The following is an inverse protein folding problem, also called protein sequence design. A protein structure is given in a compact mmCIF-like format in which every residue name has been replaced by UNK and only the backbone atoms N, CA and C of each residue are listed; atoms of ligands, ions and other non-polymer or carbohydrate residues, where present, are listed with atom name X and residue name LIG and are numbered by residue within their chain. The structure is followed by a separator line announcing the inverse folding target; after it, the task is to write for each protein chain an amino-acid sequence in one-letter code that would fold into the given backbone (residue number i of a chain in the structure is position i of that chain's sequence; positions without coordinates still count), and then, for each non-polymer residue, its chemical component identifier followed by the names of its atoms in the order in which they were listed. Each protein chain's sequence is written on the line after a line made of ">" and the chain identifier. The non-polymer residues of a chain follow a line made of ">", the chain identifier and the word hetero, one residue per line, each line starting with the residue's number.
data_IF_389467714033
#
_entry.id   IF_389467714033
#
_cell.length_a   1.000
_cell.length_b   1.000
_cell.length_c   1.000
_cell.angle_alpha   90.00
_cell.angle_beta   90.00
_cell.angle_gamma   90.00
#
_symmetry.space_group_name_H-M   'P 1'
#
loop_
_entity.id
_entity.type
_entity.pdbx_description
1 polymer ?
#
# COMPACT_ATOMS: atom_id res chain seq x y z
N UNK A 1 -0.06 13.46 7.26
CA UNK A 1 0.09 13.78 5.69
C UNK A 1 -1.27 13.94 4.89
N UNK A 2 -1.56 14.78 4.00
CA UNK A 2 -2.25 15.51 2.97
C UNK A 2 -3.57 14.14 2.46
N UNK A 3 -4.66 14.58 2.90
CA UNK A 3 -6.19 13.84 2.38
C UNK A 3 -5.74 13.01 0.96
N UNK A 4 -5.02 13.50 0.32
CA UNK A 4 -5.18 13.20 -1.21
C UNK A 4 -3.46 12.72 -1.07
N UNK A 5 -3.09 12.30 -0.73
CA UNK A 5 -1.42 12.06 -0.25
C UNK A 5 -1.40 10.32 -0.85
N UNK A 6 -0.47 9.62 -1.50
CA UNK A 6 -0.53 8.50 -1.06
C UNK A 6 0.02 7.56 0.22
N UNK A 7 -0.67 6.60 0.12
CA UNK A 7 -0.39 5.54 1.34
C UNK A 7 -0.20 4.43 1.36
N UNK A 8 1.39 4.11 1.62
CA UNK A 8 1.42 2.89 1.12
C UNK A 8 1.96 1.54 2.65
N UNK A 9 2.09 0.68 2.13
CA UNK A 9 2.10 -0.20 2.55
C UNK A 9 3.24 -1.24 2.95
N UNK A 10 4.44 -1.72 3.32
CA UNK A 10 5.43 -2.90 3.44
C UNK A 10 5.00 -3.87 3.89
N UNK A 11 5.48 -4.37 3.56
CA UNK A 11 6.16 -6.02 3.96
C UNK A 11 7.93 -6.80 4.01
N UNK A 12 7.77 -7.35 4.96
CA UNK A 12 9.76 -7.43 5.58
C UNK A 12 9.26 -9.14 5.85
N UNK A 13 10.04 -9.77 5.00
CA UNK A 13 9.95 -11.27 5.57
C UNK A 13 11.25 -11.71 5.59
N UNK A 14 11.59 -12.92 6.31
CA UNK A 14 12.76 -14.01 6.34
C UNK A 14 12.85 -14.62 5.03
N UNK A 15 13.17 -15.08 3.95
CA UNK A 15 13.02 -16.32 3.11
C UNK A 15 14.07 -17.87 3.90
N UNK A 16 13.90 -18.35 4.72
CA UNK A 16 15.22 -19.05 5.17
C UNK A 16 15.78 -20.38 3.65
N UNK A 17 14.81 -20.09 2.66
CA UNK A 17 16.16 -21.03 2.02
C UNK A 17 17.11 -20.47 0.87
N UNK A 18 16.52 -19.09 0.89
CA UNK A 18 17.76 -17.69 0.35
C UNK A 18 18.46 -17.42 1.50
N UNK A 19 18.37 -17.80 2.80
CA UNK A 19 18.73 -16.66 3.74
C UNK A 19 18.61 -15.49 3.73
N UNK A 20 17.76 -14.82 3.24
CA UNK A 20 17.72 -13.05 2.92
C UNK A 20 16.38 -12.82 3.42
N UNK A 21 16.48 -11.43 3.81
CA UNK A 21 15.30 -10.65 4.18
C UNK A 21 14.47 -9.96 2.59
N UNK A 22 13.09 -10.30 2.28
CA UNK A 22 12.66 -9.85 1.43
C UNK A 22 11.79 -9.08 1.87
N UNK A 23 11.39 -7.45 1.10
CA UNK A 23 10.44 -6.62 1.28
C UNK A 23 9.83 -6.77 -0.20
N UNK A 24 8.64 -6.67 0.16
CA UNK A 24 7.83 -6.13 -0.82
C UNK A 24 6.88 -4.64 0.04
N UNK A 25 6.42 -4.10 -1.13
CA UNK A 25 5.76 -2.61 -1.03
C UNK A 25 4.70 -2.83 -2.05
N UNK A 26 3.43 -1.94 -1.13
CA UNK A 26 2.11 -1.19 -2.30
C UNK A 26 1.59 0.18 -1.96
N UNK A 27 1.21 0.70 -3.25
CA UNK A 27 1.25 2.01 -2.73
C UNK A 27 -0.48 2.43 -2.83
N UNK A 28 -1.00 2.81 -2.46
CA UNK A 28 -2.71 3.64 -2.52
C UNK A 28 -2.64 4.69 -2.29
N UNK A 29 -3.55 5.47 -3.95
CA UNK A 29 -3.71 6.74 -4.15
C UNK A 29 -5.33 7.12 -4.08
N UNK A 30 -5.55 8.31 -3.78
CA UNK A 30 -6.79 8.30 -4.71
C UNK A 30 -7.25 8.71 -6.04
N UNK A 31 -8.41 7.75 -6.52
CA UNK A 31 -8.07 7.76 -8.17
C UNK A 31 -8.50 8.84 -8.98
N UNK A 32 -9.54 10.44 -8.22
CA UNK A 32 -9.46 10.80 -9.19
C UNK A 32 -7.76 12.30 -9.35
N UNK A 33 -6.98 11.79 -8.64
CA UNK A 33 -5.72 12.17 -8.64
C UNK A 33 -4.69 11.37 -9.74
N UNK A 34 -5.20 10.61 -10.27
CA UNK A 34 -4.14 8.83 -11.31
C UNK A 34 -3.45 10.38 -12.31
N UNK A 35 -4.64 10.59 -13.09
CA UNK A 35 -3.52 11.58 -14.08
C UNK A 35 -2.91 12.97 -13.54
N UNK A 36 -3.32 13.51 -13.12
CA UNK A 36 -2.76 14.76 -12.23
C UNK A 36 -1.29 13.89 -11.60
N UNK A 37 -1.01 12.85 -10.82
CA UNK A 37 0.08 12.47 -10.27
C UNK A 37 1.10 12.29 -11.81
N UNK A 38 0.22 11.42 -12.41
CA UNK A 38 1.14 10.70 -13.49
C UNK A 38 1.97 11.88 -14.02
N UNK A 39 1.25 12.90 -14.54
CA UNK A 39 1.26 14.53 -15.15
C UNK A 39 2.94 14.79 -14.36
N UNK A 40 2.62 15.70 -13.53
CA UNK A 40 3.62 16.14 -12.63
C UNK A 40 4.51 15.27 -12.01
N UNK A 41 4.68 13.77 -11.07
CA UNK A 41 5.58 13.25 -10.88
C UNK A 41 5.87 12.31 -12.04
N UNK A 42 6.04 12.22 -13.01
CA UNK A 42 6.50 11.33 -14.10
C UNK A 42 6.36 10.32 -13.49
N UNK A 43 5.29 9.34 -12.72
CA UNK A 43 5.54 7.95 -12.62
C UNK A 43 4.07 7.21 -13.46
N UNK A 44 4.83 6.17 -13.66
CA UNK A 44 4.07 5.16 -14.91
C UNK A 44 2.68 4.01 -13.65
N UNK A 45 2.40 5.12 -13.60
CA UNK A 45 0.90 4.30 -12.44
C UNK A 45 0.32 3.51 -12.97
N UNK A 46 0.18 3.53 -14.40
CA UNK A 46 -0.54 2.31 -15.04
C UNK A 46 -0.13 1.12 -15.11
N UNK A 47 1.17 1.23 -15.46
CA UNK A 47 2.04 -0.05 -15.53
C UNK A 47 2.39 -0.39 -14.06
N UNK A 48 2.73 0.33 -12.85
CA UNK A 48 2.53 -0.20 -11.51
C UNK A 48 1.06 -1.13 -11.01
N UNK A 49 0.33 -0.15 -11.65
CA UNK A 49 -1.75 -1.06 -11.67
C UNK A 49 -1.28 -2.36 -12.19
N UNK A 50 -0.61 -2.71 -12.82
CA UNK A 50 -0.48 -4.03 -13.69
C UNK A 50 -0.21 -4.92 -13.24
N UNK A 51 0.89 -4.41 -12.37
CA UNK A 51 2.16 -4.81 -11.77
C UNK A 51 1.40 -5.91 -10.11
N UNK A 52 0.74 -4.90 -9.69
CA UNK A 52 -0.22 -5.09 -8.71
C UNK A 52 0.48 -4.71 -7.43
N UNK A 53 1.12 -3.62 -7.81
CA UNK A 53 2.20 -2.86 -6.98
C UNK A 53 1.02 -1.02 -6.47
N UNK A 54 0.61 -0.87 -7.52
CA UNK A 54 -0.24 0.57 -7.14
C UNK A 54 -2.09 -0.01 -7.12
N UNK A 55 -2.40 0.47 -6.61
CA UNK A 55 -4.09 0.60 -5.77
C UNK A 55 -4.73 2.16 -5.98
N UNK A 56 -5.56 2.23 -7.04
CA UNK A 56 -6.29 3.59 -6.49
C UNK A 56 -7.66 3.28 -6.03
N UNK A 57 -8.19 3.67 -4.63
CA UNK A 57 -8.68 3.77 -3.88
C UNK A 57 -8.92 4.77 -3.33
N UNK A 58 -10.83 4.93 -3.29
CA UNK A 58 -11.49 6.15 -2.92
C UNK A 58 -11.56 7.13 -4.14
N UNK A 59 -12.08 8.32 -3.96
CA UNK A 59 -11.99 9.47 -5.03
C UNK A 59 -11.02 10.60 -4.71
N UNK A 60 -11.48 11.56 -3.84
CA UNK A 60 -10.91 12.29 -3.29
C UNK A 60 -9.37 12.07 -2.49
N UNK A 61 -10.32 11.25 -1.54
CA UNK A 61 -9.26 11.00 -0.44
C UNK A 61 -9.24 9.33 -0.53
N UNK A 62 -7.86 8.71 0.03
CA UNK A 62 -7.89 7.31 0.22
C UNK A 62 -8.94 6.49 0.95
N UNK A 63 -9.28 5.79 0.40
CA UNK A 63 -10.27 4.50 1.20
C UNK A 63 -9.80 4.06 2.58
N UNK A 64 -9.26 4.38 3.47
CA UNK A 64 -8.23 3.75 4.33
C UNK A 64 -8.94 2.02 4.59
N UNK A 65 -10.76 2.19 4.46
CA UNK A 65 -11.06 0.69 4.47
C UNK A 65 -10.28 -0.35 3.67
N UNK A 66 -10.53 0.21 2.34
CA UNK A 66 -9.55 -0.55 1.54
C UNK A 66 -8.36 -1.30 1.55
N UNK A 67 -7.53 -0.01 2.41
CA UNK A 67 -6.06 -0.55 2.49
C UNK A 67 -6.16 -1.39 4.19
N UNK A 68 -7.17 -1.14 4.57
CA UNK A 68 -7.09 -2.39 5.78
C UNK A 68 -7.44 -3.39 5.56
N UNK A 69 -8.63 -3.71 4.23
CA UNK A 69 -8.65 -5.15 3.80
C UNK A 69 -7.38 -5.98 3.26
N UNK A 70 -6.93 -5.20 2.46
CA UNK A 70 -5.71 -5.47 1.86
C UNK A 70 -4.78 -5.79 2.85
N UNK A 71 -4.77 -5.15 4.44
CA UNK A 71 -3.57 -5.54 5.03
C UNK A 71 -4.22 -6.81 5.86
N UNK A 72 -5.33 -6.97 6.08
CA UNK A 72 -5.71 -7.87 6.56
C UNK A 72 -5.83 -9.25 5.68
N UNK A 73 -5.99 -9.11 4.09
CA UNK A 73 -5.58 -10.02 3.25
C UNK A 73 -4.26 -10.85 3.37
N UNK A 74 -3.23 -9.86 3.84
CA UNK A 74 -1.85 -10.44 3.45
C UNK A 74 -1.75 -11.96 3.88
N UNK A 75 -2.14 -12.34 4.79
CA UNK A 75 -1.53 -13.71 5.20
C UNK A 75 -2.19 -14.64 4.15
N UNK A 76 -3.55 -14.68 3.80
CA UNK A 76 -4.21 -15.37 2.73
C UNK A 76 -3.13 -15.52 1.25
N UNK A 77 -3.34 -14.31 1.23
CA UNK A 77 -2.30 -14.24 0.01
C UNK A 77 -1.29 -14.79 -0.42
N UNK A 78 -0.29 -14.14 0.56
CA UNK A 78 1.58 -14.67 0.35
C UNK A 78 1.65 -15.90 1.53
N UNK A 79 0.60 -16.75 1.86
CA UNK A 79 0.83 -17.74 2.80
C UNK A 79 1.55 -17.39 4.34
N UNK A 80 1.45 -16.42 4.35
CA UNK A 80 2.46 -16.02 5.56
C UNK A 80 1.86 -15.65 6.77
N UNK A 81 2.37 -15.46 8.08
CA UNK A 81 1.90 -15.24 9.16
C UNK A 81 2.51 -13.94 9.50
N UNK A 82 1.84 -12.76 10.03
CA UNK A 82 1.93 -11.55 10.22
C UNK A 82 2.47 -11.25 12.03
N UNK A 83 3.74 -11.24 12.36
CA UNK A 83 4.20 -11.52 13.56
C UNK A 83 4.22 -9.84 14.05
N UNK A 84 3.98 -8.57 13.39
CA UNK A 84 3.79 -7.41 14.08
C UNK A 84 3.66 -5.99 12.87
N UNK A 85 2.92 -5.35 13.13
CA UNK A 85 2.76 -3.86 12.47
C UNK A 85 3.57 -2.75 12.94
N UNK A 86 3.65 -1.91 12.26
CA UNK A 86 4.08 -0.61 12.79
C UNK A 86 3.77 0.43 11.73
N UNK A 87 3.23 1.45 12.69
CA UNK A 87 2.58 2.86 11.52
C UNK A 87 2.89 3.85 12.00
N UNK A 88 2.96 4.71 10.95
CA UNK A 88 3.19 6.33 11.09
C UNK A 88 1.84 6.55 12.00
N UNK A 89 2.32 6.91 12.92
CA UNK A 89 1.26 7.54 14.06
C UNK A 89 -0.03 8.49 13.46
N UNK A 90 1.01 9.52 12.65
CA UNK A 90 0.04 10.62 12.09
C UNK A 90 -1.02 10.33 11.02
N UNK A 91 -0.75 9.12 10.46
CA UNK A 91 -1.54 8.49 9.23
C UNK A 91 -2.38 7.16 9.55
N UNK A 92 -1.93 6.54 10.26
CA UNK A 92 -2.70 5.34 10.79
C UNK A 92 -4.02 5.19 11.64
N UNK A 93 -4.26 6.70 12.39
CA UNK A 93 -4.95 6.41 13.24
C UNK A 93 -6.43 5.82 12.77
N UNK A 94 -7.17 5.77 11.45
CA UNK A 94 -8.09 5.21 11.41
C UNK A 94 -8.03 3.92 10.73
N UNK A 95 -6.72 3.50 10.68
CA UNK A 95 -6.09 2.03 9.90
C UNK A 95 -6.60 1.14 11.37
N UNK A 96 -5.90 1.87 12.44
CA UNK A 96 -5.47 0.72 13.73
C UNK A 96 -6.50 0.79 14.31
N UNK A 97 -7.80 2.02 14.56
CA UNK A 97 -8.40 1.65 15.57
C UNK A 97 -9.78 1.32 15.08
#
# INVERSE_FOLDING_TARGET
>A
MQSNDNTSVAMLTYDKAMDKYVAKSWVFYPADREDDKIQREDVPYDQYKRLGLCFACGNRIIDYKFVEDFILSIEDRYGVKVSSITYDKYNALSTVQ
#
